data_IF_180356890062
#
_entry.id   IF_180356890062
#
_cell.length_a   1.000
_cell.length_b   1.000
_cell.length_c   1.000
_cell.angle_alpha   90.00
_cell.angle_beta   90.00
_cell.angle_gamma   90.00
#
_symmetry.space_group_name_H-M   'P 1'
#
loop_
_entity.id
_entity.type
_entity.pdbx_description
1 polymer ?
#
# COMPACT_ATOMS: atom_id res chain seq x y z
N UNK A 1 -60.29 22.22 34.06
CA UNK A 1 -60.96 20.79 34.30
C UNK A 1 -59.81 19.99 33.89
N UNK A 2 -59.95 18.29 34.68
CA UNK A 2 -58.45 17.76 34.58
C UNK A 2 -58.97 16.60 33.62
N UNK A 3 -57.90 15.74 33.37
CA UNK A 3 -57.64 14.57 33.08
C UNK A 3 -56.11 14.49 32.65
N UNK A 4 -55.42 13.14 33.99
CA UNK A 4 -54.80 12.70 34.40
C UNK A 4 -55.52 10.77 34.13
N UNK A 5 -54.68 10.13 34.30
CA UNK A 5 -53.33 9.34 33.59
C UNK A 5 -53.55 8.46 32.85
N UNK A 6 -52.23 7.46 32.19
CA UNK A 6 -52.46 5.96 32.57
C UNK A 6 -51.36 5.33 31.47
N UNK A 7 -50.54 4.91 32.44
CA UNK A 7 -49.79 3.79 32.07
C UNK A 7 -49.58 2.27 31.84
N UNK A 8 -49.17 1.78 30.52
CA UNK A 8 -48.50 0.63 30.07
C UNK A 8 -47.58 0.51 29.44
N UNK A 9 -46.60 0.04 30.38
CA UNK A 9 -45.53 -0.70 30.23
C UNK A 9 -45.72 -1.78 29.13
N UNK A 10 -45.14 -2.08 27.90
CA UNK A 10 -44.24 -2.91 27.70
C UNK A 10 -43.09 -3.06 27.33
N UNK A 11 -41.75 -3.54 27.84
CA UNK A 11 -40.56 -4.24 27.86
C UNK A 11 -40.04 -5.03 26.51
N UNK A 12 -39.64 -4.54 25.39
CA UNK A 12 -39.07 -5.40 24.15
C UNK A 12 -37.48 -4.69 24.10
N UNK A 13 -36.82 -5.65 25.00
CA UNK A 13 -35.45 -5.98 24.36
C UNK A 13 -35.69 -6.60 23.31
N UNK A 14 -34.89 -5.81 22.05
CA UNK A 14 -34.17 -6.25 20.81
C UNK A 14 -33.01 -5.44 19.99
N UNK A 15 -32.12 -5.89 20.84
CA UNK A 15 -30.66 -6.68 19.93
C UNK A 15 -30.91 -6.17 18.23
N UNK A 16 -30.34 -4.84 18.19
CA UNK A 16 -29.57 -5.02 16.95
C UNK A 16 -28.02 -4.42 17.55
N UNK A 17 -27.81 -5.25 17.51
CA UNK A 17 -26.28 -5.48 17.00
C UNK A 17 -25.69 -4.66 15.63
N UNK A 18 -25.63 -3.81 15.52
CA UNK A 18 -24.70 -3.64 14.41
C UNK A 18 -23.23 -2.45 14.46
N UNK A 19 -21.81 -3.40 14.23
CA UNK A 19 -20.82 -2.64 14.63
C UNK A 19 -20.49 -1.80 13.98
N UNK A 20 -19.63 -0.03 14.27
CA UNK A 20 -18.85 0.43 14.15
C UNK A 20 -18.70 0.83 12.29
N UNK A 21 -19.74 1.95 12.25
CA UNK A 21 -19.89 2.66 11.04
C UNK A 21 -19.08 3.89 11.13
N UNK A 22 -18.85 4.29 12.38
CA UNK A 22 -18.30 5.86 12.59
C UNK A 22 -17.06 5.25 13.46
N UNK A 23 -15.70 5.02 12.50
CA UNK A 23 -14.69 5.62 12.91
C UNK A 23 -13.96 5.44 10.78
N UNK A 24 -14.57 6.00 10.11
CA UNK A 24 -13.33 6.92 9.06
C UNK A 24 -12.72 7.55 9.45
N UNK A 25 -11.56 7.19 10.29
CA UNK A 25 -10.24 7.61 10.36
C UNK A 25 -9.56 7.01 9.19
N UNK A 26 -9.92 7.57 7.88
CA UNK A 26 -8.87 8.07 6.90
C UNK A 26 -7.75 9.16 7.60
N UNK A 27 -6.61 7.98 8.19
CA UNK A 27 -5.67 8.48 8.20
C UNK A 27 -4.72 8.94 7.05
N UNK A 28 -5.38 10.57 6.96
CA UNK A 28 -4.28 11.81 6.06
C UNK A 28 -3.13 10.81 6.05
N UNK A 29 -2.48 9.84 5.59
CA UNK A 29 -0.88 10.21 5.72
C UNK A 29 -0.31 11.24 5.23
N UNK A 30 -0.12 12.11 6.04
CA UNK A 30 0.64 13.25 5.87
C UNK A 30 1.86 13.09 5.11
N UNK A 31 2.37 12.21 3.99
CA UNK A 31 3.73 12.16 3.83
C UNK A 31 4.54 13.31 3.59
N UNK A 32 5.32 13.60 4.58
CA UNK A 32 5.94 14.94 5.02
C UNK A 32 6.16 15.45 3.51
N UNK A 33 6.06 16.47 3.11
CA UNK A 33 6.31 17.28 1.61
C UNK A 33 7.64 16.54 1.10
N UNK A 34 7.45 15.97 0.48
CA UNK A 34 8.92 15.25 0.03
C UNK A 34 9.58 16.30 -0.22
N UNK A 35 10.71 15.94 0.66
CA UNK A 35 11.96 17.08 -0.21
C UNK A 35 12.65 16.02 -1.16
N UNK A 36 12.38 16.55 -1.78
CA UNK A 36 12.55 16.76 -3.47
C UNK A 36 14.10 16.50 -3.58
N UNK A 37 14.18 14.94 -3.39
CA UNK A 37 15.51 15.05 -3.62
C UNK A 37 15.69 15.06 -5.06
N UNK A 38 16.63 15.65 -5.67
CA UNK A 38 16.64 16.74 -7.20
C UNK A 38 17.41 15.33 -8.24
N UNK A 39 17.43 13.79 -7.57
CA UNK A 39 17.73 13.32 -8.68
C UNK A 39 16.75 12.17 -7.81
N UNK A 40 15.61 11.85 -7.16
CA UNK A 40 14.77 10.74 -7.31
C UNK A 40 14.24 9.96 -8.43
N UNK A 41 15.05 8.57 -8.47
CA UNK A 41 14.51 7.47 -9.59
C UNK A 41 13.20 6.80 -9.16
N UNK A 42 12.01 6.98 -9.72
CA UNK A 42 11.09 5.68 -9.31
C UNK A 42 10.94 4.77 -10.40
N UNK A 43 11.00 3.18 -9.57
CA UNK A 43 11.06 2.14 -10.26
C UNK A 43 9.34 0.96 -10.26
N UNK A 44 8.84 0.79 -11.15
CA UNK A 44 8.31 0.01 -10.92
C UNK A 44 8.82 -1.54 -11.27
N UNK A 45 8.59 -2.58 -10.04
CA UNK A 45 9.29 -3.66 -10.27
C UNK A 45 8.31 -4.79 -10.56
N UNK A 46 8.43 -5.63 -11.14
CA UNK A 46 7.66 -6.90 -11.37
C UNK A 46 8.51 -8.12 -11.33
N UNK A 47 8.20 -9.29 -10.54
CA UNK A 47 8.97 -10.29 -9.40
C UNK A 47 7.66 -11.66 -10.17
N UNK A 48 8.80 -12.28 -10.57
CA UNK A 48 8.57 -13.65 -10.56
C UNK A 48 8.41 -14.43 -8.93
N UNK A 49 8.38 -15.27 -8.69
CA UNK A 49 8.38 -15.73 -7.25
C UNK A 49 8.16 -17.07 -7.34
N UNK A 50 8.57 -17.86 -6.25
CA UNK A 50 8.42 -19.51 -6.15
C UNK A 50 6.94 -19.07 -5.14
N UNK A 51 5.83 -20.06 -5.67
CA UNK A 51 4.97 -20.21 -5.05
C UNK A 51 4.35 -20.10 -3.77
N UNK A 52 5.65 -21.14 -3.22
CA UNK A 52 5.54 -21.37 -1.72
C UNK A 52 6.42 -20.70 -1.09
N UNK A 53 7.00 -19.40 -1.86
CA UNK A 53 7.88 -18.75 -1.01
C UNK A 53 7.24 -17.45 -1.44
N UNK A 54 5.74 -16.93 -1.63
CA UNK A 54 5.30 -15.80 -1.58
C UNK A 54 5.21 -14.66 -0.75
N UNK A 55 5.00 -15.64 0.42
CA UNK A 55 5.11 -14.79 1.62
C UNK A 55 5.84 -14.58 2.22
N UNK A 56 7.03 -14.66 2.42
CA UNK A 56 8.39 -14.50 2.97
C UNK A 56 9.18 -13.71 2.09
N UNK A 57 8.79 -13.75 0.55
CA UNK A 57 9.22 -12.73 -0.28
C UNK A 57 8.64 -11.34 -0.37
N UNK A 58 7.36 -11.48 0.05
CA UNK A 58 6.73 -9.96 0.40
C UNK A 58 6.86 -9.57 1.77
N UNK A 59 7.13 -10.58 2.78
CA UNK A 59 7.67 -9.77 4.55
C UNK A 59 8.75 -9.55 3.98
N UNK A 60 9.76 -9.70 2.94
CA UNK A 60 10.94 -9.22 3.17
C UNK A 60 11.21 -8.07 2.49
N UNK A 61 10.22 -7.80 1.15
CA UNK A 61 10.41 -6.19 0.52
C UNK A 61 9.62 -5.03 1.29
N UNK A 62 8.43 -5.76 2.38
CA UNK A 62 8.31 -4.75 2.76
C UNK A 62 8.75 -4.06 4.15
N UNK A 63 9.81 -4.87 4.28
CA UNK A 63 11.08 -4.38 4.87
C UNK A 63 12.03 -3.51 4.73
N UNK A 64 11.90 -3.37 3.50
CA UNK A 64 12.89 -2.24 2.28
C UNK A 64 12.33 -0.98 2.30
N UNK A 65 12.98 0.24 2.88
CA UNK A 65 12.66 1.28 2.40
C UNK A 65 12.82 1.95 1.76
N UNK A 66 13.46 1.03 0.63
CA UNK A 66 13.15 1.63 -0.86
C UNK A 66 12.23 1.45 -1.49
N UNK A 67 11.07 0.41 -0.74
CA UNK A 67 10.30 0.15 -1.43
C UNK A 67 9.16 1.01 -0.57
N UNK A 68 8.30 1.29 -1.52
CA UNK A 68 7.34 2.56 -1.27
C UNK A 68 5.78 1.83 -1.13
N UNK A 69 5.64 0.59 -2.22
CA UNK A 69 4.11 -0.11 -2.26
C UNK A 69 4.69 -1.55 -2.77
N UNK A 70 3.67 -2.31 -2.52
CA UNK A 70 4.38 -3.79 -2.27
C UNK A 70 2.17 -4.59 -2.61
N UNK A 71 2.38 -5.13 -3.92
CA UNK A 71 0.76 -5.42 -4.70
C UNK A 71 1.18 -6.40 -4.87
N UNK A 72 -0.13 -7.61 -4.52
CA UNK A 72 0.60 -9.41 -5.29
C UNK A 72 -0.53 -9.05 -6.42
N UNK A 73 -0.08 -9.62 -7.55
CA UNK A 73 -1.05 -9.28 -8.50
C UNK A 73 -1.29 -10.85 -9.40
N UNK A 74 -2.84 -10.76 -9.77
CA UNK A 74 -3.04 -11.44 -10.81
C UNK A 74 -2.73 -11.49 -11.91
N UNK A 75 -1.78 -12.24 -12.71
CA UNK A 75 -0.93 -11.64 -13.79
C UNK A 75 0.03 -12.89 -14.08
N UNK A 76 0.91 -11.71 -15.00
CA UNK A 76 1.80 -12.64 -15.72
C UNK A 76 3.46 -12.57 -14.44
N UNK A 77 3.03 -11.80 -13.67
CA UNK A 77 4.05 -11.73 -12.53
C UNK A 77 3.52 -11.54 -11.08
N UNK A 78 3.78 -12.07 -9.96
CA UNK A 78 3.39 -12.71 -8.40
C UNK A 78 3.24 -11.16 -7.93
N UNK A 79 4.24 -9.94 -7.73
CA UNK A 79 4.17 -9.41 -6.89
C UNK A 79 4.83 -7.91 -8.09
N UNK A 80 4.36 -7.12 -7.56
CA UNK A 80 4.41 -5.62 -8.42
C UNK A 80 4.60 -4.84 -6.99
N UNK A 81 5.48 -4.51 -7.18
CA UNK A 81 6.27 -3.02 -5.68
C UNK A 81 6.58 -2.23 -6.74
N UNK A 82 6.24 -0.87 -6.10
CA UNK A 82 7.33 0.56 -6.28
C UNK A 82 8.23 0.58 -5.37
N UNK A 83 9.07 1.50 -6.37
CA UNK A 83 10.73 1.86 -5.39
C UNK A 83 10.79 2.79 -5.71
N UNK A 84 11.77 3.95 -4.19
CA UNK A 84 12.00 5.13 -4.70
C UNK A 84 13.73 4.74 -4.31
N UNK A 85 14.56 5.71 -5.27
CA UNK A 85 15.91 5.66 -5.16
C UNK A 85 15.90 6.63 -5.58
N UNK A 86 17.47 7.31 -4.78
CA UNK A 86 18.45 8.31 -4.87
C UNK A 86 18.49 8.42 -5.79
N UNK A 87 19.28 7.40 -6.73
CA UNK A 87 20.07 7.29 -7.89
C UNK A 87 19.99 5.97 -9.07
N UNK A 88 19.82 5.84 -10.15
CA UNK A 88 19.84 4.63 -10.99
C UNK A 88 21.18 3.66 -10.16
N UNK A 89 21.57 4.06 -9.80
CA UNK A 89 23.02 3.56 -8.97
C UNK A 89 22.40 2.80 -8.12
N UNK A 90 21.98 3.56 -7.42
CA UNK A 90 21.55 3.12 -5.83
C UNK A 90 20.10 2.34 -6.03
N UNK A 91 19.13 2.14 -7.01
CA UNK A 91 18.29 1.21 -7.84
C UNK A 91 19.53 -0.13 -7.64
N UNK A 92 20.13 0.05 -8.86
CA UNK A 92 21.12 -1.30 -9.03
C UNK A 92 21.73 -2.01 -7.93
N UNK A 93 22.32 -1.02 -7.05
CA UNK A 93 22.73 -1.81 -5.65
C UNK A 93 21.22 -2.42 -4.99
N UNK A 94 20.26 -1.72 -4.90
CA UNK A 94 19.14 -2.13 -4.32
C UNK A 94 18.28 -3.54 -4.78
N UNK A 95 18.23 -3.55 -6.14
CA UNK A 95 17.69 -4.68 -6.77
C UNK A 95 19.33 -5.80 -7.18
N UNK A 96 19.94 -5.76 -6.67
CA UNK A 96 21.33 -6.87 -7.12
C UNK A 96 21.65 -7.29 -5.47
N UNK A 97 21.65 -6.37 -4.77
CA UNK A 97 22.67 -6.66 -3.07
C UNK A 97 21.04 -6.80 -2.45
N UNK A 98 20.08 -6.73 -2.52
CA UNK A 98 18.84 -7.03 -1.73
C UNK A 98 17.24 -7.48 -2.46
N UNK A 99 17.47 -7.47 -3.40
CA UNK A 99 15.86 -7.67 -4.08
C UNK A 99 16.60 -9.45 -4.56
N UNK A 100 17.34 -9.15 -5.61
CA UNK A 100 17.90 -10.77 -5.90
C UNK A 100 18.27 -11.71 -5.10
N UNK A 101 18.62 -11.31 -4.15
CA UNK A 101 19.10 -12.00 -2.92
C UNK A 101 17.94 -12.70 -2.30
N UNK A 102 16.87 -12.28 -2.36
CA UNK A 102 15.73 -13.09 -1.31
C UNK A 102 15.09 -14.22 -2.05
N UNK A 103 15.62 -15.02 -1.14
CA UNK A 103 15.20 -16.54 -1.58
C UNK A 103 13.54 -16.53 -1.87
N UNK A 104 13.60 -17.56 -3.13
CA UNK A 104 12.52 -17.56 -3.60
C UNK A 104 12.08 -16.39 -4.99
N UNK A 105 12.71 -15.38 -5.16
CA UNK A 105 12.68 -14.84 -6.41
C UNK A 105 13.33 -15.30 -7.50
N UNK A 106 12.60 -15.81 -8.72
CA UNK A 106 12.90 -16.49 -9.90
C UNK A 106 13.94 -15.22 -10.80
N UNK A 107 12.85 -14.25 -11.02
CA UNK A 107 13.43 -13.34 -11.93
C UNK A 107 12.89 -12.36 -11.95
N UNK A 108 12.83 -10.72 -12.11
CA UNK A 108 12.81 -9.59 -12.08
C UNK A 108 12.89 -8.65 -13.35
N UNK A 109 11.50 -7.66 -13.26
CA UNK A 109 11.19 -6.98 -14.84
C UNK A 109 10.81 -5.33 -13.79
N UNK A 110 12.02 -4.38 -14.91
CA UNK A 110 12.23 -3.54 -14.17
C UNK A 110 11.58 -2.30 -15.05
N UNK A 111 10.69 -1.01 -14.67
CA UNK A 111 10.53 0.11 -15.45
C UNK A 111 10.36 1.52 -14.71
N UNK A 112 11.68 1.97 -15.21
CA UNK A 112 12.29 3.05 -14.68
C UNK A 112 11.27 3.71 -15.11
N UNK A 113 10.47 4.76 -14.34
CA UNK A 113 9.65 6.34 -14.45
C UNK A 113 10.19 7.38 -15.08
N UNK A 114 9.81 7.62 -16.33
CA UNK A 114 10.56 8.61 -17.10
C UNK A 114 9.71 10.13 -16.86
N UNK A 115 8.45 9.69 -16.57
CA UNK A 115 7.31 11.19 -16.15
C UNK A 115 6.65 10.70 -15.97
N UNK A 116 5.91 11.45 -14.54
CA UNK A 116 4.69 10.62 -13.94
C UNK A 116 3.95 12.12 -14.21
N UNK A 117 2.51 11.97 -14.96
CA UNK A 117 1.76 12.42 -15.43
C UNK A 117 0.53 13.11 -14.42
N UNK A 118 0.50 11.96 -13.45
CA UNK A 118 -0.31 11.72 -12.39
C UNK A 118 -0.09 11.11 -11.19
N UNK A 119 -0.19 11.60 -10.10
CA UNK A 119 0.02 11.05 -8.79
C UNK A 119 -1.52 11.22 -7.62
N UNK A 120 -1.41 10.37 -6.52
CA UNK A 120 -2.47 10.97 -5.76
C UNK A 120 -3.76 11.07 -6.09
N UNK A 121 -4.53 10.71 -7.40
CA UNK A 121 -5.55 11.56 -7.52
C UNK A 121 -5.42 12.87 -8.50
N UNK A 122 -3.83 13.08 -8.12
CA UNK A 122 -3.58 14.99 -9.09
C UNK A 122 -2.60 14.61 -9.99
N UNK A 123 -3.02 15.62 -10.73
CA UNK A 123 -2.35 15.94 -12.21
C UNK A 123 -0.94 16.35 -11.78
N UNK A 124 0.42 15.51 -12.20
CA UNK A 124 1.96 16.51 -11.44
C UNK A 124 1.47 17.97 -12.69
N UNK A 125 1.33 19.10 -12.13
CA UNK A 125 1.61 20.27 -13.00
C UNK A 125 3.13 20.41 -13.11
N UNK A 126 3.49 20.92 -14.31
CA UNK A 126 5.18 21.68 -14.32
C UNK A 126 4.88 22.40 -13.34
#
# INVERSE_FOLDING_TARGET
MPAIPLSSSVSIRQRLKRPSALLAVQKTRLEPRGQLLQNEVRVILNLFVESKDLEMVTDSLVKLSEVTDVYEVTGEYDIVCLLRTESILAFREVLKNKILKIPGVKSTVSSIVLYTHKRDRKPVSE
#
